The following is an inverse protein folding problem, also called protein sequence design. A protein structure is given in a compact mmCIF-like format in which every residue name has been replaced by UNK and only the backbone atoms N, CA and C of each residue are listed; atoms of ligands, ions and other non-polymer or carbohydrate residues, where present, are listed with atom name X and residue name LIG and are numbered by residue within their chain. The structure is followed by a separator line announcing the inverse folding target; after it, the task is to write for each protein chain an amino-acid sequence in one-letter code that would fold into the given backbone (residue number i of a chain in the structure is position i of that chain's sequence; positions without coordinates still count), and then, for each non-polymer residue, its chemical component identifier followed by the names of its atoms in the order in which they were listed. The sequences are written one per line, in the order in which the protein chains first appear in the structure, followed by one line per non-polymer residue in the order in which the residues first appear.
data_IF_685859541791
#
_entry.id   IF_685859541791
#
_cell.length_a   1.000
_cell.length_b   1.000
_cell.length_c   1.000
_cell.angle_alpha   90.00
_cell.angle_beta   90.00
_cell.angle_gamma   90.00
#
_symmetry.space_group_name_H-M   'P 1'
#
loop_
_entity.id
_entity.type
_entity.pdbx_description
1 polymer ?
#
# COMPACT_ATOMS: atom_id res chain seq x y z
N UNK A 1 -53.53 55.34 -39.65
CA UNK A 1 -53.62 53.80 -40.63
C UNK A 1 -52.31 53.14 -40.55
N UNK A 2 -52.42 52.26 -39.94
CA UNK A 2 -51.88 50.96 -40.09
C UNK A 2 -50.23 50.98 -40.92
N UNK A 3 -49.28 49.81 -40.94
CA UNK A 3 -49.78 48.33 -40.42
C UNK A 3 -48.16 47.93 -40.10
N UNK A 4 -48.14 47.01 -39.48
CA UNK A 4 -47.77 45.57 -39.43
C UNK A 4 -45.83 46.00 -39.20
N UNK A 5 -45.08 44.85 -38.83
CA UNK A 5 -45.37 43.88 -37.69
C UNK A 5 -43.49 43.23 -38.35
N UNK A 6 -43.36 42.93 -36.80
CA UNK A 6 -42.05 41.89 -37.13
C UNK A 6 -41.53 41.41 -35.79
N UNK A 7 -41.74 40.24 -35.66
CA UNK A 7 -41.03 39.40 -34.24
C UNK A 7 -39.91 38.43 -34.90
N UNK A 8 -38.50 38.83 -33.99
CA UNK A 8 -37.69 37.53 -33.92
C UNK A 8 -36.35 37.46 -33.83
N UNK A 9 -36.17 37.23 -32.42
CA UNK A 9 -34.44 37.34 -32.02
C UNK A 9 -33.65 35.96 -32.57
N UNK A 10 -32.13 36.16 -33.29
CA UNK A 10 -31.49 35.43 -33.54
C UNK A 10 -30.37 35.20 -32.74
N UNK A 11 -30.44 34.61 -31.85
CA UNK A 11 -29.13 33.70 -30.86
C UNK A 11 -27.78 33.71 -31.93
N UNK A 12 -26.89 34.57 -31.68
CA UNK A 12 -25.62 34.22 -32.63
C UNK A 12 -24.97 33.46 -31.88
N UNK A 13 -24.76 32.25 -32.06
CA UNK A 13 -23.45 31.27 -31.28
C UNK A 13 -22.10 31.62 -30.97
N UNK A 14 -21.96 31.54 -30.14
CA UNK A 14 -20.51 31.97 -29.39
C UNK A 14 -19.72 30.76 -29.77
N UNK A 15 -19.62 30.32 -30.22
CA UNK A 15 -18.50 28.82 -31.06
C UNK A 15 -17.38 28.96 -30.69
N UNK A 16 -16.95 28.17 -29.88
CA UNK A 16 -15.84 27.41 -29.84
C UNK A 16 -14.35 28.45 -29.72
N UNK A 17 -14.28 28.93 -28.56
CA UNK A 17 -12.95 28.84 -27.60
C UNK A 17 -11.88 27.83 -27.37
N UNK A 18 -10.92 27.35 -28.19
CA UNK A 18 -10.18 27.02 -27.89
C UNK A 18 -10.22 26.14 -26.51
N UNK A 19 -10.69 24.26 -26.49
CA UNK A 19 -10.10 23.50 -25.67
C UNK A 19 -9.26 22.50 -26.18
N UNK A 20 -8.24 22.66 -27.00
CA UNK A 20 -7.18 21.66 -27.10
C UNK A 20 -5.29 22.09 -26.33
N UNK A 21 -5.43 21.64 -25.19
CA UNK A 21 -4.13 21.90 -25.04
C UNK A 21 -4.51 21.36 -23.40
N UNK A 22 -4.69 20.29 -23.17
CA UNK A 22 -3.82 19.36 -22.02
C UNK A 22 -4.43 17.98 -21.62
N UNK A 23 -4.59 17.31 -22.79
CA UNK A 23 -4.25 15.61 -22.60
C UNK A 23 -3.06 15.46 -21.55
N UNK A 24 -2.75 16.26 -20.25
CA UNK A 24 -2.01 15.86 -19.23
C UNK A 24 -1.73 14.50 -19.11
N UNK A 25 -0.78 13.77 -19.84
CA UNK A 25 -0.32 12.51 -19.86
C UNK A 25 -0.44 11.67 -18.08
N UNK A 26 -1.36 11.26 -17.44
CA UNK A 26 -2.06 10.70 -16.25
C UNK A 26 -1.76 9.27 -16.26
N UNK A 27 -0.18 9.42 -16.58
CA UNK A 27 0.04 7.58 -15.94
C UNK A 27 -0.41 7.39 -14.56
N UNK A 28 -1.32 6.43 -14.66
CA UNK A 28 -1.43 6.07 -12.89
C UNK A 28 -0.96 5.35 -12.63
N UNK A 29 0.44 5.96 -11.52
CA UNK A 29 1.33 4.87 -10.51
C UNK A 29 -0.06 4.05 -9.79
N UNK A 30 -0.14 2.73 -9.89
CA UNK A 30 -0.17 1.72 -8.90
C UNK A 30 -0.18 1.69 -7.90
N UNK A 31 0.17 2.46 -6.71
CA UNK A 31 0.54 2.09 -5.65
C UNK A 31 -0.31 1.12 -5.17
N UNK A 32 0.38 -0.42 -4.70
CA UNK A 32 -0.47 -1.36 -4.11
C UNK A 32 0.06 -0.55 -2.82
N UNK A 33 -0.77 -0.44 -2.06
CA UNK A 33 -0.79 -0.52 -0.61
C UNK A 33 0.05 -1.61 0.38
N UNK A 34 -0.65 -2.97 -0.49
CA UNK A 34 0.13 -4.19 0.09
C UNK A 34 1.33 -4.71 -0.30
N UNK A 35 2.39 -3.65 -0.51
CA UNK A 35 3.75 -4.38 -1.37
C UNK A 35 4.61 -3.69 -0.30
N UNK A 36 5.87 -4.26 -0.03
CA UNK A 36 6.84 -3.42 0.59
C UNK A 36 6.94 -2.14 0.27
N UNK A 37 7.85 -1.13 1.23
CA UNK A 37 7.89 0.20 0.42
C UNK A 37 8.88 0.02 -0.32
N UNK A 38 10.14 -1.34 -0.65
CA UNK A 38 10.81 -1.13 -1.71
C UNK A 38 10.00 -2.36 -2.90
N UNK A 39 8.86 -2.01 -2.72
CA UNK A 39 8.21 -2.60 -4.42
C UNK A 39 7.81 -4.26 -4.07
N UNK A 40 8.45 -5.27 -3.43
CA UNK A 40 8.69 -6.44 -3.34
C UNK A 40 7.44 -7.25 -2.67
N UNK A 41 6.82 -8.05 -3.42
CA UNK A 41 5.25 -8.27 -2.51
C UNK A 41 5.18 -9.65 -2.00
N UNK A 42 4.26 -9.53 -0.31
CA UNK A 42 4.40 -10.79 0.18
C UNK A 42 3.90 -11.86 -0.17
N UNK A 43 4.21 -12.87 0.64
CA UNK A 43 3.29 -13.92 -0.45
C UNK A 43 2.29 -14.11 0.51
N UNK A 44 0.79 -14.45 -0.19
CA UNK A 44 -0.43 -14.65 0.13
C UNK A 44 -0.70 -15.33 1.21
N UNK A 45 -0.05 -16.53 1.46
CA UNK A 45 -0.44 -17.41 2.59
C UNK A 45 0.18 -17.01 3.81
N UNK A 46 1.02 -15.36 3.93
CA UNK A 46 1.49 -14.77 5.18
C UNK A 46 0.15 -13.61 5.14
N UNK A 47 0.07 -12.97 4.26
CA UNK A 47 -0.21 -11.54 4.26
C UNK A 47 -1.98 -11.28 4.11
N UNK A 48 -2.25 -12.65 2.58
CA UNK A 48 -3.54 -12.27 2.30
C UNK A 48 -4.08 -10.88 1.82
N UNK A 49 -2.92 -10.51 1.06
CA UNK A 49 -2.95 -8.68 0.87
C UNK A 49 -3.22 -7.75 1.59
N UNK A 50 -3.04 -8.15 2.85
CA UNK A 50 -3.27 -6.59 3.66
C UNK A 50 -3.20 -7.08 5.56
N UNK A 51 -2.43 -8.30 6.17
CA UNK A 51 -1.82 -8.23 7.10
C UNK A 51 -0.89 -7.81 7.19
N UNK A 52 0.28 -7.45 6.33
CA UNK A 52 1.91 -7.66 6.69
C UNK A 52 2.18 -5.83 6.63
N UNK A 53 2.93 -5.45 7.56
CA UNK A 53 3.59 -4.25 7.25
C UNK A 53 5.52 -4.09 7.95
N UNK A 54 6.03 -3.27 7.10
CA UNK A 54 7.62 -2.76 7.62
C UNK A 54 7.40 -2.42 9.55
N UNK A 55 8.17 -3.33 9.93
CA UNK A 55 8.27 -2.55 11.75
C UNK A 55 10.02 -1.76 11.99
N UNK A 56 9.89 -1.31 12.73
CA UNK A 56 11.37 -0.83 13.31
C UNK A 56 12.03 -1.86 13.99
N UNK A 57 13.33 -2.45 14.11
CA UNK A 57 13.85 -3.03 14.82
C UNK A 57 13.89 -3.48 16.11
N UNK A 58 13.44 -1.98 16.97
CA UNK A 58 12.86 -1.98 18.04
C UNK A 58 11.85 -2.69 18.51
N UNK A 59 10.63 -3.03 17.66
CA UNK A 59 9.60 -3.86 17.76
C UNK A 59 10.13 -5.39 18.08
N UNK A 60 11.22 -5.79 17.15
CA UNK A 60 11.33 -7.28 17.12
C UNK A 60 13.22 -7.50 18.15
N UNK A 61 12.93 -8.27 19.30
CA UNK A 61 14.00 -8.40 19.83
C UNK A 61 14.37 -9.85 19.39
N UNK A 62 15.63 -9.84 18.93
CA UNK A 62 16.57 -11.45 18.25
C UNK A 62 17.21 -11.78 19.97
N UNK A 63 16.69 -13.21 20.32
CA UNK A 63 17.36 -13.47 21.73
C UNK A 63 17.24 -14.99 21.17
N UNK A 64 18.01 -15.88 22.39
CA UNK A 64 18.78 -17.15 22.40
C UNK A 64 17.42 -18.21 21.82
N UNK A 65 16.39 -17.88 22.07
CA UNK A 65 15.40 -18.70 21.83
C UNK A 65 14.76 -18.31 20.39
N UNK A 66 14.82 -17.42 20.07
CA UNK A 66 14.19 -17.03 18.69
C UNK A 66 14.25 -15.39 18.68
N UNK A 67 12.45 -14.98 18.03
CA UNK A 67 12.46 -13.42 17.84
C UNK A 67 11.63 -13.29 18.70
N UNK A 68 11.67 -12.35 19.70
CA UNK A 68 10.25 -11.70 20.59
C UNK A 68 9.37 -10.50 19.68
N UNK A 69 8.65 -11.20 19.50
CA UNK A 69 7.62 -9.64 19.17
C UNK A 69 7.26 -8.78 20.54
N UNK A 70 7.90 -7.36 20.54
CA UNK A 70 7.91 -6.66 21.72
C UNK A 70 6.42 -6.35 22.32
N UNK A 71 5.57 -6.26 21.92
CA UNK A 71 4.17 -5.61 21.90
C UNK A 71 3.48 -6.74 22.65
N UNK A 72 3.40 -8.11 21.75
CA UNK A 72 2.77 -9.17 22.44
C UNK A 72 3.36 -10.68 22.95
N UNK A 73 4.85 -10.31 23.47
CA UNK A 73 5.29 -10.90 23.91
C UNK A 73 5.49 -12.59 23.47
N UNK A 74 5.03 -12.66 21.83
CA UNK A 74 5.25 -13.84 21.26
C UNK A 74 7.08 -14.10 21.09
N UNK A 75 6.80 -15.24 21.23
CA UNK A 75 9.01 -15.74 21.63
C UNK A 75 8.21 -16.70 19.82
N UNK A 76 8.69 -16.59 18.86
CA UNK A 76 9.17 -17.36 17.28
C UNK A 76 10.35 -18.19 17.17
N UNK A 77 10.29 -19.20 17.45
CA UNK A 77 11.89 -19.60 17.41
C UNK A 77 12.48 -19.95 16.05
N UNK A 78 13.72 -20.07 15.68
CA UNK A 78 14.12 -20.09 14.85
C UNK A 78 13.92 -21.55 14.32
N UNK A 79 13.21 -22.21 14.03
CA UNK A 79 12.86 -23.39 13.49
C UNK A 79 11.45 -23.19 13.27
N UNK A 80 10.70 -21.98 13.60
CA UNK A 80 9.34 -21.82 13.39
C UNK A 80 9.48 -21.33 11.56
N UNK A 81 8.13 -22.56 10.85
CA UNK A 81 7.82 -22.41 9.24
C UNK A 81 7.33 -20.58 9.34
N UNK A 82 7.19 -20.00 10.10
CA UNK A 82 6.42 -18.67 10.12
C UNK A 82 7.48 -17.47 9.97
N UNK A 83 9.07 -17.92 9.94
CA UNK A 83 9.80 -17.11 9.64
C UNK A 83 10.05 -16.81 8.63
N UNK A 84 10.55 -16.07 7.65
CA UNK A 84 10.86 -15.82 6.29
C UNK A 84 12.03 -14.77 5.90
N UNK A 85 12.89 -15.36 5.00
CA UNK A 85 13.75 -13.86 4.65
C UNK A 85 13.00 -12.51 3.88
N UNK A 86 13.56 -11.48 4.82
CA UNK A 86 13.47 -10.12 4.13
C UNK A 86 14.09 -9.90 2.98
N UNK A 87 13.59 -9.71 1.79
CA UNK A 87 14.57 -9.22 0.70
C UNK A 87 15.04 -7.93 0.39
N UNK A 88 14.75 -6.83 1.68
CA UNK A 88 15.28 -5.76 1.54
C UNK A 88 15.66 -5.46 2.83
N UNK A 89 15.84 -6.49 3.67
CA UNK A 89 16.82 -5.91 5.00
C UNK A 89 16.50 -5.46 5.88
N UNK A 90 14.90 -5.05 6.15
CA UNK A 90 13.77 -4.72 7.25
C UNK A 90 13.43 -5.84 8.29
N UNK A 91 12.71 -5.52 9.00
CA UNK A 91 11.69 -6.37 9.79
C UNK A 91 10.18 -6.24 8.95
N UNK A 92 9.54 -6.85 8.74
CA UNK A 92 8.16 -6.90 8.31
C UNK A 92 7.15 -8.24 9.17
N UNK A 93 6.37 -7.49 9.70
CA UNK A 93 5.64 -7.94 11.07
C UNK A 93 4.43 -8.78 10.05
N UNK A 94 3.61 -9.98 9.88
CA UNK A 94 2.08 -10.15 9.81
C UNK A 94 1.38 -10.46 10.58
N UNK A 95 0.19 -10.25 10.86
CA UNK A 95 -0.87 -10.21 12.24
C UNK A 95 -1.93 -10.74 11.82
N UNK A 96 -2.88 -10.66 13.23
CA UNK A 96 -3.98 -10.88 12.44
C UNK A 96 -4.65 -9.95 11.94
N UNK A 97 -5.35 -9.90 10.53
CA UNK A 97 -6.09 -8.41 10.12
C UNK A 97 -4.88 -7.31 10.46
N UNK A 98 -4.03 -7.57 10.32
CA UNK A 98 -3.04 -6.11 10.60
C UNK A 98 -2.54 -5.34 11.26
N UNK A 99 -3.48 -6.25 12.71
CA UNK A 99 -3.70 -5.18 14.20
C UNK A 99 -2.10 -5.36 14.85
N UNK A 100 -2.17 -4.32 15.43
CA UNK A 100 -0.56 -3.96 16.21
C UNK A 100 -0.38 -4.93 17.29
N UNK A 101 -1.38 -5.85 17.81
CA UNK A 101 -1.16 -6.42 19.48
C UNK A 101 -1.90 -7.80 18.85
N UNK A 102 -1.96 -8.23 17.89
CA UNK A 102 -1.85 -10.00 17.80
C UNK A 102 -1.10 -10.55 17.58
N UNK A 103 -1.66 -12.10 17.09
CA UNK A 103 -1.54 -13.38 16.99
C UNK A 103 -0.36 -13.12 15.87
N UNK A 104 0.93 -13.71 15.46
CA UNK A 104 1.54 -13.51 14.62
C UNK A 104 1.45 -14.64 13.17
N UNK A 105 1.15 -14.18 12.03
CA UNK A 105 1.06 -14.84 10.62
C UNK A 105 2.48 -15.62 10.09
N UNK A 106 3.28 -14.54 9.84
CA UNK A 106 4.91 -14.75 9.37
C UNK A 106 5.58 -13.48 9.89
N UNK A 107 6.95 -13.54 10.22
CA UNK A 107 8.14 -13.14 10.20
C UNK A 107 8.69 -12.79 9.23
N UNK A 108 9.00 -11.56 8.49
CA UNK A 108 10.25 -11.65 8.02
C UNK A 108 11.82 -10.77 8.55
N UNK A 109 12.56 -11.66 8.36
CA UNK A 109 13.68 -11.53 9.07
C UNK A 109 14.91 -10.68 8.10
N UNK A 110 15.81 -9.55 8.55
CA UNK A 110 16.95 -9.31 7.74
C UNK A 110 17.85 -10.59 8.06
N UNK A 111 18.75 -10.55 6.05
CA UNK A 111 19.11 -11.61 6.51
C UNK A 111 20.95 -11.03 7.52
N UNK A 112 21.29 -12.69 8.16
CA UNK A 112 22.27 -12.43 9.26
C UNK A 112 23.39 -11.70 8.13
N UNK A 113 24.27 -10.81 8.71
CA UNK A 113 25.52 -10.89 7.95
C UNK A 113 26.52 -12.25 8.67
N UNK A 114 27.14 -12.78 8.06
CA UNK A 114 28.17 -13.69 8.14
C UNK A 114 29.57 -13.60 8.63
#
# INVERSE_FOLDING_TARGET
MMSSSGSAPILRAMASTAFSSAILLSFVLSVSAHEAKTGWRYPYACCSDRDCREVQDAAISEIPDGYRIQVTGEVIAYSDKRIRNSPDGVFHWCSVAGKNDSRTICLFVPPRSF
#
